data_IF_619241821658
#
_entry.id   IF_619241821658
#
_cell.length_a   1.000
_cell.length_b   1.000
_cell.length_c   1.000
_cell.angle_alpha   90.00
_cell.angle_beta   90.00
_cell.angle_gamma   90.00
#
_symmetry.space_group_name_H-M   'P 1'
#
loop_
_entity.id
_entity.type
_entity.pdbx_description
1 polymer ?
#
# COMPACT_ATOMS: atom_id res chain seq x y z
N UNK A 1 -15.12 -15.11 6.67
CA UNK A 1 -14.68 -15.25 5.35
C UNK A 1 -14.99 -14.11 4.43
N UNK A 2 -14.59 -13.25 4.02
CA UNK A 2 -14.53 -12.22 2.94
C UNK A 2 -14.98 -12.53 1.51
N UNK A 3 -15.93 -11.73 0.99
CA UNK A 3 -16.02 -12.55 -0.87
C UNK A 3 -14.67 -12.23 -1.61
N UNK A 4 -14.51 -13.11 -2.48
CA UNK A 4 -13.97 -12.93 -3.65
C UNK A 4 -14.22 -11.67 -4.50
N UNK A 5 -12.93 -11.43 -5.05
CA UNK A 5 -13.26 -10.04 -6.02
C UNK A 5 -14.51 -10.44 -7.42
N UNK A 6 -14.32 -12.06 -7.60
CA UNK A 6 -14.67 -12.78 -8.57
C UNK A 6 -16.47 -12.69 -7.99
N UNK A 7 -16.67 -13.13 -7.12
CA UNK A 7 -17.94 -13.20 -6.52
C UNK A 7 -18.82 -12.27 -6.54
N UNK A 8 -17.66 -11.16 -5.68
CA UNK A 8 -18.62 -9.84 -5.68
C UNK A 8 -19.01 -9.26 -7.35
N UNK A 9 -18.24 -9.62 -8.34
CA UNK A 9 -18.24 -9.58 -9.62
C UNK A 9 -19.54 -10.04 -10.39
N UNK A 10 -19.41 -11.16 -9.95
CA UNK A 10 -20.79 -12.22 -10.14
C UNK A 10 -22.18 -11.91 -9.53
N UNK A 11 -22.14 -11.65 -8.66
CA UNK A 11 -23.20 -10.86 -7.58
C UNK A 11 -23.43 -9.75 -8.65
N UNK A 12 -22.88 -8.67 -8.65
CA UNK A 12 -22.98 -7.72 -8.99
C UNK A 12 -23.45 -7.76 -11.05
N UNK A 13 -23.13 -8.38 -11.29
CA UNK A 13 -23.52 -9.20 -12.75
C UNK A 13 -25.07 -9.36 -12.74
N UNK A 14 -25.48 -9.85 -11.89
CA UNK A 14 -26.35 -11.12 -11.84
C UNK A 14 -27.76 -9.66 -10.72
N UNK A 15 -27.73 -8.92 -10.53
CA UNK A 15 -28.23 -7.93 -9.81
C UNK A 15 -29.31 -7.11 -10.61
N UNK A 16 -30.67 -7.28 -10.12
CA UNK A 16 -31.54 -5.92 -10.67
C UNK A 16 -31.52 -4.69 -10.11
N UNK A 17 -30.97 -4.75 -8.51
CA UNK A 17 -31.12 -3.54 -7.83
C UNK A 17 -29.93 -3.09 -7.24
N UNK A 18 -29.13 -2.46 -7.89
CA UNK A 18 -27.45 -1.49 -7.41
C UNK A 18 -27.79 -1.57 -5.99
N UNK A 19 -28.79 -0.57 -5.43
CA UNK A 19 -29.10 -0.23 -3.84
C UNK A 19 -28.78 -1.33 -2.90
N UNK A 20 -30.07 -2.76 -3.21
CA UNK A 20 -29.95 -3.79 -2.72
C UNK A 20 -28.43 -4.56 -2.89
N UNK A 21 -27.98 -4.74 -3.73
CA UNK A 21 -26.57 -4.86 -4.08
C UNK A 21 -25.53 -4.33 -2.91
N UNK A 22 -25.25 -2.98 -3.02
CA UNK A 22 -24.64 -2.43 -1.95
C UNK A 22 -25.23 -2.30 -0.67
N UNK A 23 -26.24 -2.42 -0.31
CA UNK A 23 -26.55 -2.72 1.15
C UNK A 23 -26.20 -4.42 1.90
N UNK A 24 -26.41 -5.21 0.80
CA UNK A 24 -26.39 -6.43 1.39
C UNK A 24 -24.94 -7.09 1.64
N UNK A 25 -23.58 -6.12 0.50
CA UNK A 25 -22.63 -6.36 0.64
C UNK A 25 -21.93 -5.05 1.45
N UNK A 26 -22.33 -4.43 2.33
CA UNK A 26 -21.18 -3.25 3.05
C UNK A 26 -19.90 -3.31 3.51
N UNK A 27 -20.37 -4.50 4.22
CA UNK A 27 -18.88 -5.10 5.21
C UNK A 27 -17.65 -5.52 4.12
N UNK A 28 -18.37 -5.67 2.93
CA UNK A 28 -17.15 -6.49 1.94
C UNK A 28 -16.72 -5.54 0.89
N UNK A 29 -17.16 -4.02 1.19
CA UNK A 29 -16.17 -3.13 0.54
C UNK A 29 -14.92 -2.32 1.66
N UNK A 30 -14.08 -1.73 1.21
CA UNK A 30 -12.68 -1.30 1.82
C UNK A 30 -13.21 0.29 2.19
N UNK A 31 -12.96 0.18 3.87
CA UNK A 31 -13.51 1.34 3.65
C UNK A 31 -11.92 2.03 4.53
N UNK A 32 -11.02 1.52 4.35
CA UNK A 32 -9.77 1.66 5.64
C UNK A 32 -9.21 3.55 4.78
N UNK A 33 -9.44 4.43 5.66
CA UNK A 33 -8.03 5.47 4.90
C UNK A 33 -6.71 4.83 4.92
N UNK A 34 -5.64 5.72 4.08
CA UNK A 34 -4.37 5.24 4.15
C UNK A 34 -3.77 5.37 5.77
N UNK A 35 -4.37 6.18 6.10
CA UNK A 35 -3.58 7.01 7.70
C UNK A 35 -3.72 5.84 8.53
N UNK A 36 -5.39 5.37 8.92
CA UNK A 36 -5.61 4.70 9.73
C UNK A 36 -5.32 3.30 9.31
N UNK A 37 -4.96 2.54 8.37
CA UNK A 37 -4.31 1.14 7.75
C UNK A 37 -2.86 1.47 8.31
N UNK A 38 -2.43 2.71 8.40
CA UNK A 38 -0.52 2.80 7.96
C UNK A 38 -0.57 2.67 10.23
N UNK A 39 -1.73 2.70 11.18
CA UNK A 39 -1.31 2.70 12.17
C UNK A 39 -1.90 1.67 12.89
N UNK A 40 -2.34 1.03 12.16
CA UNK A 40 -3.30 -0.16 12.76
C UNK A 40 -1.30 -1.09 12.16
N UNK A 41 -0.70 -1.06 11.01
CA UNK A 41 0.18 -1.54 10.63
C UNK A 41 1.58 -1.52 11.39
N UNK A 42 1.50 -0.28 11.77
CA UNK A 42 2.84 -0.14 13.09
C UNK A 42 2.12 -0.77 14.24
N UNK A 43 0.98 -0.95 14.60
CA UNK A 43 0.59 -1.57 16.18
C UNK A 43 0.70 -2.70 15.90
N UNK A 44 0.05 -3.33 14.67
CA UNK A 44 0.41 -4.88 15.11
C UNK A 44 2.09 -5.30 14.83
N UNK A 45 2.86 -4.46 14.32
CA UNK A 45 4.47 -4.64 14.18
C UNK A 45 5.44 -4.23 15.19
N UNK A 46 4.38 -4.07 16.32
CA UNK A 46 4.80 -2.86 17.23
C UNK A 46 6.33 -2.16 17.02
N UNK A 47 6.19 -1.06 15.93
CA UNK A 47 6.57 -0.44 15.32
C UNK A 47 6.63 1.35 15.79
N UNK A 48 7.31 2.17 16.13
CA UNK A 48 7.14 3.30 16.45
C UNK A 48 7.02 4.02 14.70
N UNK A 49 6.03 5.79 15.00
CA UNK A 49 6.27 6.28 13.75
C UNK A 49 7.29 6.35 13.79
N UNK A 50 8.04 7.18 14.81
CA UNK A 50 9.34 8.17 14.43
C UNK A 50 10.75 6.93 13.65
N UNK A 51 10.73 5.28 14.05
CA UNK A 51 11.34 4.66 13.19
C UNK A 51 10.85 4.15 11.79
N UNK A 52 9.18 3.84 11.85
CA UNK A 52 8.97 3.97 10.20
C UNK A 52 9.32 5.53 9.39
N UNK A 53 9.00 6.20 9.87
CA UNK A 53 9.54 7.78 9.01
C UNK A 53 10.67 7.61 8.79
N UNK A 54 11.55 7.47 9.62
CA UNK A 54 13.05 7.00 9.50
C UNK A 54 13.49 6.35 8.45
N UNK A 55 12.80 4.57 8.26
CA UNK A 55 13.51 3.84 7.49
C UNK A 55 12.24 3.97 6.37
N UNK A 56 11.18 4.96 6.11
CA UNK A 56 10.42 5.22 4.74
C UNK A 56 11.08 6.03 3.65
N UNK A 57 11.84 6.42 4.55
CA UNK A 57 12.81 7.67 3.72
C UNK A 57 11.97 9.00 3.11
N UNK A 58 10.59 9.41 4.15
CA UNK A 58 9.69 10.35 3.87
C UNK A 58 10.62 11.38 3.98
N UNK A 59 10.46 12.59 3.88
CA UNK A 59 10.50 13.60 4.78
C UNK A 59 9.80 14.00 6.11
N UNK A 60 9.89 13.98 7.37
CA UNK A 60 9.69 13.81 8.65
C UNK A 60 8.12 14.60 8.64
N UNK A 61 8.25 15.78 8.71
CA UNK A 61 7.31 16.40 8.19
C UNK A 61 5.62 16.07 7.66
N UNK A 62 6.40 15.60 6.64
CA UNK A 62 4.84 15.34 5.17
C UNK A 62 4.78 14.10 5.87
N UNK A 63 5.41 12.84 6.00
CA UNK A 63 5.37 11.85 6.76
C UNK A 63 4.03 11.76 7.68
N UNK A 64 4.40 12.70 8.97
CA UNK A 64 3.51 12.72 9.87
C UNK A 64 1.82 13.09 9.53
N UNK A 65 2.23 14.66 8.65
CA UNK A 65 0.97 15.00 7.62
C UNK A 65 -0.12 13.36 7.15
N UNK A 66 0.60 12.79 6.52
CA UNK A 66 0.14 11.56 5.94
C UNK A 66 -0.63 10.36 7.29
N UNK A 67 0.57 10.56 8.38
CA UNK A 67 -0.03 9.37 9.42
C UNK A 67 -1.56 9.76 10.47
N UNK A 68 -1.62 11.60 10.10
CA UNK A 68 -2.49 11.95 11.28
C UNK A 68 -3.58 12.05 10.03
N UNK A 69 -3.84 11.42 8.74
CA UNK A 69 -4.96 11.76 7.69
C UNK A 69 -4.82 13.29 7.39
N UNK A 70 -4.09 14.29 7.54
CA UNK A 70 -4.49 15.75 6.82
C UNK A 70 -3.92 15.77 5.49
N UNK A 71 -2.57 14.46 4.98
CA UNK A 71 -2.70 14.83 3.61
C UNK A 71 -2.94 13.28 3.26
N UNK A 72 -3.35 13.06 2.16
CA UNK A 72 -3.62 11.92 0.80
C UNK A 72 -2.17 11.14 0.62
N UNK A 73 -1.83 10.33 0.75
CA UNK A 73 -0.36 9.63 0.27
C UNK A 73 -0.59 9.20 -0.95
N UNK A 74 0.41 9.48 -1.74
CA UNK A 74 0.84 9.19 -3.50
C UNK A 74 0.73 7.48 -3.56
N UNK A 75 1.02 6.13 -4.39
CA UNK A 75 1.24 5.41 -4.84
C UNK A 75 2.65 5.15 -4.13
N UNK A 76 3.61 5.90 -4.45
CA UNK A 76 4.95 6.17 -4.39
C UNK A 76 5.42 6.07 -2.61
N UNK A 77 4.14 7.11 -1.76
CA UNK A 77 4.06 7.12 -0.78
C UNK A 77 4.10 6.25 0.28
N UNK A 78 3.14 5.53 -0.46
CA UNK A 78 2.12 4.09 -0.09
C UNK A 78 3.59 3.01 0.41
N UNK A 79 4.41 3.15 -0.95
CA UNK A 79 5.61 2.05 -1.35
C UNK A 79 7.00 2.48 -0.16
N UNK A 80 6.65 3.38 -0.35
CA UNK A 80 7.93 4.01 0.86
C UNK A 80 7.33 3.88 2.23
N UNK A 81 6.11 4.09 2.69
CA UNK A 81 5.93 2.87 3.97
C UNK A 81 5.87 1.69 3.87
N UNK A 82 5.53 0.86 2.99
CA UNK A 82 6.15 -0.57 3.13
C UNK A 82 7.16 -0.71 3.71
N UNK A 83 7.72 -0.44 2.74
CA UNK A 83 9.70 -0.60 2.83
C UNK A 83 9.69 -0.11 4.71
N UNK A 84 9.50 1.17 5.08
CA UNK A 84 9.35 1.33 6.55
C UNK A 84 8.58 0.79 7.42
N UNK A 85 8.16 -0.13 6.98
CA UNK A 85 6.97 -1.06 7.72
C UNK A 85 7.55 -2.33 7.69
N UNK A 86 8.88 -2.34 6.58
CA UNK A 86 9.26 -3.90 6.70
C UNK A 86 8.39 -4.97 6.32
N UNK A 87 7.47 -4.52 5.19
CA UNK A 87 6.18 -5.51 4.68
C UNK A 87 7.58 -6.62 3.72
N UNK A 88 6.74 -7.66 3.51
CA UNK A 88 6.81 -8.82 2.62
C UNK A 88 6.27 -7.93 1.12
N UNK A 89 6.68 -8.75 -0.26
CA UNK A 89 5.89 -8.02 -1.30
C UNK A 89 4.68 -8.40 -1.19
N UNK A 90 4.02 -9.67 -0.87
CA UNK A 90 2.73 -9.90 -0.77
C UNK A 90 1.81 -8.94 0.72
N UNK A 91 2.95 -8.61 1.28
CA UNK A 91 1.87 -7.68 2.66
C UNK A 91 1.94 -6.51 1.55
N UNK A 92 3.20 -5.73 1.27
CA UNK A 92 2.95 -4.63 0.07
C UNK A 92 1.55 -4.61 -0.97
N UNK A 93 1.29 -5.60 -1.56
CA UNK A 93 0.41 -5.85 -2.31
C UNK A 93 -0.83 -5.69 -2.10
N UNK A 94 -1.14 -6.70 -0.60
CA UNK A 94 -2.58 -6.31 0.05
C UNK A 94 -2.95 -5.30 0.88
N UNK A 95 -1.82 -4.34 1.40
CA UNK A 95 -1.64 -3.23 1.91
C UNK A 95 -2.12 -2.00 0.88
N UNK A 96 -1.61 -2.27 -0.15
CA UNK A 96 -1.82 -1.25 -1.28
C UNK A 96 -3.48 -1.75 -2.27
N UNK A 97 -3.58 -2.50 -1.98
CA UNK A 97 -5.24 -3.13 -2.37
C UNK A 97 -6.07 -2.22 -1.31
N UNK A 98 -5.52 -2.27 0.23
CA UNK A 98 -6.59 -1.94 1.07
C UNK A 98 -7.02 -0.20 1.06
N UNK A 99 -5.50 0.50 0.27
CA UNK A 99 -5.38 1.76 0.31
C UNK A 99 -6.13 1.82 -1.01
N UNK A 100 -6.52 1.39 -1.54
CA UNK A 100 -7.30 1.69 -3.01
C UNK A 100 -6.18 1.87 -3.81
N UNK A 101 -4.89 1.84 -3.92
CA UNK A 101 -3.38 2.33 -4.66
C UNK A 101 -3.47 1.05 -5.33
N UNK A 102 -2.87 1.67 -6.76
CA UNK A 102 -2.13 0.19 -7.87
C UNK A 102 -1.34 -0.38 -7.33
N UNK A 103 -1.51 -1.47 -8.01
CA UNK A 103 -0.50 -2.70 -7.37
C UNK A 103 0.36 -2.78 -8.44
N UNK A 104 1.22 -3.67 -7.81
CA UNK A 104 2.69 -3.59 -8.46
C UNK A 104 2.65 -4.51 -9.49
N UNK A 105 3.02 -4.10 -11.01
CA UNK A 105 2.74 -4.85 -12.33
C UNK A 105 3.83 -5.40 -12.82
N UNK A 106 3.55 -6.70 -13.25
CA UNK A 106 5.31 -7.67 -13.27
C UNK A 106 5.60 -7.14 -14.87
N UNK A 107 4.64 -6.34 -15.42
CA UNK A 107 5.00 -6.26 -16.59
C UNK A 107 5.65 -4.43 -16.70
N UNK A 108 5.29 -3.56 -15.41
CA UNK A 108 6.32 -2.43 -15.28
C UNK A 108 7.33 -2.45 -14.96
N UNK A 109 8.72 -2.29 -15.57
CA UNK A 109 10.18 -2.91 -15.12
C UNK A 109 10.81 -2.14 -13.38
N UNK A 110 9.80 -0.86 -13.59
CA UNK A 110 10.39 -0.44 -11.83
C UNK A 110 9.41 -1.27 -10.94
N UNK A 111 8.32 -1.64 -11.25
CA UNK A 111 7.24 -2.33 -10.23
C UNK A 111 8.20 -3.82 -9.87
N UNK A 112 8.89 -4.64 -10.99
CA UNK A 112 9.81 -5.18 -11.22
C UNK A 112 11.40 -5.50 -9.73
N UNK A 113 11.24 -4.01 -9.82
CA UNK A 113 12.65 -3.67 -9.13
C UNK A 113 12.14 -3.12 -7.48
N UNK A 114 10.36 -2.97 -7.68
CA UNK A 114 10.34 -3.05 -6.16
C UNK A 114 9.62 -4.33 -5.52
N UNK A 115 9.37 -4.80 -6.81
CA UNK A 115 8.99 -6.28 -5.90
C UNK A 115 10.50 -7.33 -5.46
N UNK A 116 11.45 -6.98 -6.24
CA UNK A 116 13.03 -7.43 -5.93
C UNK A 116 12.99 -6.75 -4.76
N UNK A 117 12.93 -5.82 -4.44
CA UNK A 117 13.73 -5.10 -3.20
C UNK A 117 12.93 -5.80 -1.61
N UNK A 118 11.37 -5.32 -2.31
CA UNK A 118 10.37 -6.16 -0.87
C UNK A 118 10.93 -7.44 -0.42
N UNK A 119 11.48 -8.40 -1.58
CA UNK A 119 11.48 -9.87 -1.21
C UNK A 119 13.15 -9.86 -0.79
N UNK A 120 13.59 -9.21 -0.97
CA UNK A 120 15.06 -9.70 -0.23
C UNK A 120 15.46 -8.30 0.73
N UNK A 121 14.41 -7.91 1.12
CA UNK A 121 14.09 -6.86 2.38
C UNK A 121 15.46 -5.87 2.21
N UNK A 122 15.49 -4.88 1.01
CA UNK A 122 16.11 -3.94 0.90
C UNK A 122 15.65 -2.84 1.94
N UNK A 123 16.81 -1.93 1.98
CA UNK A 123 16.29 -0.30 2.78
C UNK A 123 15.87 0.43 1.11
N UNK A 124 14.78 1.53 1.95
CA UNK A 124 14.52 2.04 0.82
C UNK A 124 15.73 3.02 0.31
N UNK A 125 17.23 3.07 0.52
CA UNK A 125 18.21 3.96 -0.02
C UNK A 125 19.02 2.60 -1.11
N UNK A 126 18.35 1.67 -0.26
CA UNK A 126 19.51 0.26 -1.62
C UNK A 126 18.63 0.25 -2.59
N UNK A 127 17.20 0.86 -2.71
CA UNK A 127 15.86 0.64 -3.97
C UNK A 127 16.30 1.87 -4.75
N UNK A 128 16.94 2.51 -3.82
CA UNK A 128 16.76 4.07 -4.86
C UNK A 128 18.24 4.05 -5.74
N UNK A 129 19.21 3.39 -5.18
CA UNK A 129 20.47 3.16 -5.87
C UNK A 129 20.19 2.72 -6.69
N UNK A 130 19.31 0.85 -6.74
CA UNK A 130 19.00 -0.06 -7.72
C UNK A 130 18.43 0.45 -8.67
N UNK A 131 17.07 1.91 -8.72
CA UNK A 131 16.79 2.44 -9.40
C UNK A 131 17.06 3.25 -10.23
N UNK A 132 18.23 4.03 -9.71
CA UNK A 132 19.25 5.16 -10.21
C UNK A 132 20.21 4.39 -11.52
N UNK A 133 20.89 2.93 -10.97
CA UNK A 133 21.24 2.57 -11.64
C UNK A 133 20.74 1.89 -12.96
N UNK A 134 19.53 1.44 -12.81
CA UNK A 134 18.97 0.60 -14.42
C UNK A 134 18.02 2.10 -15.16
N UNK A 135 18.18 3.16 -14.15
CA UNK A 135 17.65 4.57 -15.14
C UNK A 135 16.37 4.64 -15.23
N UNK A 136 15.73 3.95 -13.59
CA UNK A 136 14.63 4.32 -13.30
C UNK A 136 14.37 5.29 -12.27
N UNK A 137 13.09 6.15 -12.33
CA UNK A 137 12.24 7.15 -11.29
C UNK A 137 12.71 6.32 -9.67
N UNK A 138 12.97 7.48 -9.34
CA UNK A 138 13.43 7.42 -7.90
C UNK A 138 12.33 7.65 -6.86
N UNK A 139 12.57 7.23 -5.98
CA UNK A 139 11.37 7.43 -4.45
C UNK A 139 12.09 8.95 -4.21
N UNK A 140 11.56 9.87 -4.30
CA UNK A 140 11.75 11.29 -3.25
C UNK A 140 10.66 11.87 -2.15
#
# INVERSE_FOLDING_TARGET
>A
MKKSTAQLQEMLKKCNSLNEYIKANETEFLTGKPNELLNEEMEKRKLTKAEVIRSSGIERHYAYQILSGKKTPSRDKLLMFCFGLEMTAEEAQHFLLECSAPLLYAKNKRDNVILFALENRLTIIELNELLYELKLDIFE
#
